data_IF_459023675356
#
_entry.id   IF_459023675356
#
_cell.length_a   1.000
_cell.length_b   1.000
_cell.length_c   1.000
_cell.angle_alpha   90.00
_cell.angle_beta   90.00
_cell.angle_gamma   90.00
#
_symmetry.space_group_name_H-M   'P 1'
#
loop_
_entity.id
_entity.type
_entity.pdbx_description
1 polymer ?
#
# COMPACT_ATOMS: atom_id res chain seq x y z
N UNK A 1 21.20 9.45 -8.19
CA UNK A 1 21.23 8.57 -7.54
C UNK A 1 19.96 7.17 -7.90
N UNK A 2 20.55 6.38 -7.90
CA UNK A 2 19.90 5.22 -8.42
C UNK A 2 18.62 4.73 -7.85
N UNK A 3 17.50 5.20 -8.17
CA UNK A 3 16.35 5.02 -7.05
C UNK A 3 16.00 3.47 -7.11
N UNK A 4 16.46 2.41 -6.25
CA UNK A 4 15.99 1.55 -5.77
C UNK A 4 14.71 1.49 -5.90
N UNK A 5 13.88 1.40 -7.27
CA UNK A 5 12.20 0.27 -6.83
C UNK A 5 11.93 -0.31 -6.10
N UNK A 6 11.33 -0.13 -4.50
CA UNK A 6 11.13 -1.00 -4.17
C UNK A 6 10.08 -2.28 -5.24
N UNK A 7 11.63 -2.71 -5.80
CA UNK A 7 11.31 -4.07 -6.76
C UNK A 7 10.46 -5.31 -5.40
N UNK A 8 9.54 -6.19 -6.22
CA UNK A 8 9.38 -7.13 -5.89
C UNK A 8 10.20 -8.30 -5.12
N UNK A 9 11.43 -7.53 -5.37
CA UNK A 9 12.71 -8.22 -5.01
C UNK A 9 12.65 -9.16 -3.56
N UNK A 10 12.14 -8.76 -2.16
CA UNK A 10 11.63 -9.88 -1.46
C UNK A 10 10.54 -10.58 -1.55
N UNK A 11 9.15 -9.96 -2.26
CA UNK A 11 8.33 -11.12 -2.13
C UNK A 11 8.85 -12.28 -3.32
N UNK A 12 9.57 -11.78 -4.42
CA UNK A 12 9.93 -12.82 -5.20
C UNK A 12 11.39 -13.89 -4.68
N UNK A 13 11.86 -13.44 -3.46
CA UNK A 13 13.05 -13.82 -2.65
C UNK A 13 11.96 -14.88 -1.66
N UNK A 14 11.17 -14.38 -1.50
CA UNK A 14 9.99 -15.11 -0.47
C UNK A 14 9.57 -16.31 -1.21
N UNK A 15 9.14 -15.95 -2.60
CA UNK A 15 8.51 -17.52 -3.35
C UNK A 15 9.64 -18.12 -3.76
N UNK A 16 10.54 -18.22 -4.02
CA UNK A 16 12.08 -18.59 -4.45
C UNK A 16 12.92 -19.34 -3.74
N UNK A 17 12.21 -19.14 -2.10
CA UNK A 17 12.83 -20.30 -0.73
C UNK A 17 11.56 -20.94 -0.40
N UNK A 18 10.14 -20.75 -0.98
CA UNK A 18 8.94 -21.51 -0.73
C UNK A 18 9.53 -22.66 -1.30
N UNK A 19 9.55 -22.36 -3.17
CA UNK A 19 9.40 -23.08 -4.25
C UNK A 19 10.57 -24.05 -4.07
N UNK A 20 11.64 -23.80 -3.05
CA UNK A 20 12.62 -24.56 -2.88
C UNK A 20 12.45 -25.38 -1.45
N UNK A 21 11.62 -25.58 -1.22
CA UNK A 21 10.67 -26.26 0.33
C UNK A 21 9.72 -27.22 0.24
N UNK A 22 8.92 -27.13 -1.56
CA UNK A 22 7.74 -27.87 -1.94
C UNK A 22 7.60 -27.79 -3.37
N UNK A 23 7.84 -28.89 -3.90
CA UNK A 23 7.90 -28.95 -5.66
C UNK A 23 5.85 -28.59 -6.14
N UNK A 24 5.74 -27.32 -6.74
CA UNK A 24 4.33 -27.02 -7.45
C UNK A 24 3.29 -27.31 -6.61
N UNK A 25 3.06 -26.70 -5.31
CA UNK A 25 1.67 -26.16 -4.81
C UNK A 25 1.06 -25.14 -5.52
N UNK A 26 1.66 -24.13 -6.07
CA UNK A 26 1.03 -23.20 -7.06
C UNK A 26 0.14 -22.69 -8.02
N UNK A 27 0.59 -23.75 -9.19
CA UNK A 27 0.20 -24.21 -9.70
C UNK A 27 -1.04 -25.36 -9.56
N UNK A 28 -0.68 -26.03 -9.28
CA UNK A 28 -2.12 -26.82 -8.73
C UNK A 28 -3.26 -26.43 -7.96
N UNK A 29 -3.10 -25.68 -7.21
CA UNK A 29 -4.10 -24.87 -6.50
C UNK A 29 -4.43 -23.71 -7.16
N UNK A 30 -3.77 -23.35 -7.96
CA UNK A 30 -4.66 -22.40 -8.86
C UNK A 30 -5.06 -22.13 -10.23
N UNK A 31 -4.81 -23.29 -10.64
CA UNK A 31 -5.93 -24.21 -11.78
C UNK A 31 -5.81 -25.16 -11.76
N UNK A 32 -6.71 -26.34 -10.82
CA UNK A 32 -6.81 -27.64 -10.83
C UNK A 32 -8.19 -28.00 -11.67
N UNK A 33 -8.11 -29.21 -11.91
CA UNK A 33 -8.65 -29.59 -13.22
C UNK A 33 -10.14 -29.72 -12.58
N UNK A 34 -11.17 -29.16 -12.80
CA UNK A 34 -12.68 -29.42 -12.64
C UNK A 34 -13.25 -30.92 -12.86
N UNK A 35 -12.69 -31.18 -13.59
CA UNK A 35 -13.28 -32.36 -14.28
C UNK A 35 -13.27 -33.29 -13.64
N UNK A 36 -11.63 -33.81 -13.43
CA UNK A 36 -11.19 -34.90 -12.21
C UNK A 36 -11.90 -34.71 -10.99
N UNK A 37 -11.90 -33.14 -10.42
CA UNK A 37 -12.33 -33.07 -9.09
C UNK A 37 -13.82 -33.31 -9.44
N UNK A 38 -14.68 -33.35 -9.93
CA UNK A 38 -15.99 -33.71 -10.53
C UNK A 38 -16.32 -35.14 -10.19
N UNK A 39 -15.04 -36.03 -11.56
CA UNK A 39 -15.45 -36.98 -11.25
C UNK A 39 -15.09 -37.89 -10.21
N UNK A 40 -14.37 -37.67 -9.20
CA UNK A 40 -14.12 -37.92 -8.04
C UNK A 40 -15.20 -37.83 -7.01
N UNK A 41 -15.63 -36.52 -7.08
CA UNK A 41 -16.80 -36.21 -6.08
C UNK A 41 -18.04 -37.04 -6.54
N UNK A 42 -18.21 -37.59 -7.57
CA UNK A 42 -18.97 -38.55 -8.51
C UNK A 42 -19.30 -39.83 -7.89
N UNK A 43 -17.34 -40.24 -8.18
CA UNK A 43 -17.11 -41.52 -7.59
C UNK A 43 -17.39 -41.86 -5.89
N UNK A 44 -17.49 -40.70 -5.75
CA UNK A 44 -17.56 -41.06 -3.56
C UNK A 44 -18.93 -40.82 -3.20
N UNK A 45 -19.73 -40.23 -3.84
CA UNK A 45 -21.12 -40.01 -4.04
C UNK A 45 -21.69 -41.53 -4.35
N UNK A 46 -21.04 -41.87 -5.32
CA UNK A 46 -21.17 -43.44 -5.61
C UNK A 46 -21.66 -44.84 -5.09
N UNK A 47 -20.72 -44.23 -4.01
CA UNK A 47 -20.31 -45.50 -2.89
C UNK A 47 -21.63 -45.41 -1.76
N UNK A 48 -22.63 -46.49 -2.31
CA UNK A 48 -23.60 -47.05 -1.74
C UNK A 48 -23.73 -47.16 -0.02
N UNK A 49 -22.26 -47.68 0.50
CA UNK A 49 -22.11 -47.88 2.20
C UNK A 49 -21.11 -47.91 2.40
N UNK A 50 -20.90 -47.62 3.93
CA UNK A 50 -18.96 -47.06 4.10
C UNK A 50 -18.32 -48.13 3.96
N UNK A 51 -18.27 -49.35 4.14
CA UNK A 51 -17.28 -50.22 3.25
C UNK A 51 -16.81 -50.07 2.00
N UNK A 52 -17.82 -49.76 1.58
CA UNK A 52 -17.75 -49.35 -0.03
C UNK A 52 -17.05 -48.08 -0.39
N UNK A 53 -17.23 -47.44 0.52
CA UNK A 53 -16.00 -46.16 0.72
C UNK A 53 -15.17 -46.37 1.58
N UNK A 54 -14.76 -47.25 2.06
CA UNK A 54 -13.87 -47.87 2.49
C UNK A 54 -12.79 -48.45 1.86
N UNK A 55 -13.59 -49.25 1.14
CA UNK A 55 -12.65 -49.87 -0.12
C UNK A 55 -12.18 -49.08 -1.30
N UNK A 56 -13.16 -48.17 -1.66
CA UNK A 56 -12.31 -46.97 -2.65
C UNK A 56 -11.09 -46.08 -1.99
N UNK A 57 -10.89 -45.86 -0.85
CA UNK A 57 -10.29 -45.28 -0.01
C UNK A 57 -8.68 -46.02 -0.19
N UNK A 58 -9.16 -47.26 0.31
CA UNK A 58 -7.58 -47.84 0.30
C UNK A 58 -6.81 -48.05 -1.37
N UNK A 59 -8.00 -48.13 -2.31
CA UNK A 59 -7.62 -48.37 -3.74
C UNK A 59 -7.47 -46.99 -4.86
N UNK A 60 -7.77 -45.77 -3.70
CA UNK A 60 -7.63 -44.52 -4.56
C UNK A 60 -6.04 -43.98 -4.85
N UNK A 61 -5.77 -43.99 -6.18
CA UNK A 61 -4.50 -43.98 -6.38
C UNK A 61 -3.82 -41.83 -5.72
N UNK A 62 -2.48 -42.24 -5.67
CA UNK A 62 -1.68 -41.05 -4.76
C UNK A 62 -2.30 -40.00 -5.93
N UNK A 63 -2.75 -39.89 -7.01
CA UNK A 63 -2.55 -39.24 -8.15
C UNK A 63 -3.66 -38.00 -7.89
N UNK A 64 -4.83 -38.99 -7.90
CA UNK A 64 -6.58 -38.83 -7.55
C UNK A 64 -6.71 -38.23 -5.77
N UNK A 65 -5.46 -38.27 -5.13
CA UNK A 65 -6.12 -37.93 -3.91
C UNK A 65 -5.82 -35.96 -3.76
N UNK A 66 -5.39 -35.62 -4.66
CA UNK A 66 -5.07 -34.15 -4.92
C UNK A 66 -6.83 -33.44 -5.23
N UNK A 67 -7.02 -34.63 -6.15
CA UNK A 67 -8.22 -33.87 -6.58
C UNK A 67 -9.14 -33.56 -5.44
N UNK A 68 -9.15 -34.42 -4.39
CA UNK A 68 -10.02 -33.82 -3.05
C UNK A 68 -10.31 -32.75 -2.81
N UNK A 69 -9.09 -32.02 -2.96
CA UNK A 69 -9.50 -30.30 -2.52
C UNK A 69 -10.15 -29.83 -3.29
N UNK A 70 -9.52 -30.32 -5.01
CA UNK A 70 -10.89 -29.41 -6.24
C UNK A 70 -12.16 -30.42 -5.96
N UNK A 71 -12.46 -31.51 -5.62
CA UNK A 71 -13.67 -32.20 -5.48
C UNK A 71 -14.16 -31.41 -4.24
N UNK A 72 -14.13 -30.49 -2.79
CA UNK A 72 -14.73 -29.80 -1.86
C UNK A 72 -15.01 -28.79 -2.75
N UNK A 73 -13.98 -28.28 -3.57
CA UNK A 73 -14.20 -26.31 -4.18
C UNK A 73 -15.44 -26.69 -5.03
N UNK A 74 -16.02 -27.55 -6.19
CA UNK A 74 -16.52 -27.85 -7.28
C UNK A 74 -18.11 -28.10 -6.56
N UNK A 75 -17.99 -29.08 -5.77
CA UNK A 75 -19.19 -29.29 -5.02
C UNK A 75 -20.55 -28.31 -4.99
N UNK A 76 -21.64 -28.72 -5.13
CA UNK A 76 -22.76 -27.95 -5.53
C UNK A 76 -23.35 -27.91 -4.44
N UNK A 77 -24.26 -26.88 -3.61
CA UNK A 77 -25.49 -26.61 -2.39
C UNK A 77 -25.91 -27.63 -2.56
N UNK A 78 -26.36 -28.39 -3.50
CA UNK A 78 -27.35 -29.39 -3.49
C UNK A 78 -26.71 -30.75 -3.22
N UNK A 79 -25.34 -30.66 -3.30
CA UNK A 79 -24.62 -32.37 -2.75
C UNK A 79 -24.79 -32.63 -1.00
N UNK A 80 -25.27 -31.91 -0.60
CA UNK A 80 -25.10 -31.77 0.87
C UNK A 80 -23.74 -32.21 1.59
N UNK A 81 -24.04 -32.52 3.19
CA UNK A 81 -23.37 -32.38 4.31
C UNK A 81 -22.08 -33.72 4.27
N UNK A 82 -23.58 -34.88 3.72
CA UNK A 82 -22.92 -36.05 3.72
C UNK A 82 -21.69 -36.52 2.81
N UNK A 83 -21.54 -35.26 1.58
CA UNK A 83 -20.10 -35.78 0.66
C UNK A 83 -19.35 -35.04 0.96
N UNK A 84 -19.49 -33.77 2.00
CA UNK A 84 -18.10 -33.13 2.66
C UNK A 84 -17.58 -34.10 3.82
N UNK A 85 -18.40 -34.74 4.76
CA UNK A 85 -18.15 -35.40 5.39
C UNK A 85 -17.16 -36.80 4.68
N UNK A 86 -17.98 -37.30 3.88
CA UNK A 86 -16.93 -38.62 3.00
C UNK A 86 -16.03 -38.20 2.36
N UNK A 87 -15.43 -36.91 2.10
CA UNK A 87 -14.43 -36.57 1.36
C UNK A 87 -13.01 -36.39 2.59
N UNK A 88 -14.10 -35.86 3.61
CA UNK A 88 -12.94 -35.42 4.70
C UNK A 88 -12.66 -36.81 5.40
N UNK A 89 -13.06 -37.96 5.28
CA UNK A 89 -12.56 -39.54 5.67
C UNK A 89 -12.07 -39.58 4.92
N UNK A 90 -11.81 -39.69 3.64
CA UNK A 90 -10.49 -40.09 2.69
C UNK A 90 -9.76 -39.47 3.16
N UNK A 91 -9.50 -37.80 2.88
CA UNK A 91 -8.45 -36.79 3.33
C UNK A 91 -8.00 -37.86 5.06
N UNK A 92 -8.72 -37.86 6.09
CA UNK A 92 -8.36 -38.17 7.16
C UNK A 92 -7.29 -40.03 7.53
N UNK A 93 -7.71 -40.79 6.49
CA UNK A 93 -7.61 -41.88 6.31
C UNK A 93 -6.03 -42.07 5.35
N UNK A 94 -6.26 -40.88 4.54
CA UNK A 94 -4.95 -40.85 3.09
C UNK A 94 -4.08 -39.51 3.58
N UNK A 95 -4.05 -39.05 4.88
CA UNK A 95 -3.24 -37.92 4.83
C UNK A 95 -1.84 -38.21 5.01
N UNK A 96 -0.90 -37.60 4.35
CA UNK A 96 0.29 -37.44 4.03
C UNK A 96 0.99 -35.94 4.65
N UNK A 97 2.33 -35.95 5.04
CA UNK A 97 2.62 -34.85 4.61
C UNK A 97 2.98 -33.84 3.36
N UNK A 98 3.31 -34.89 2.05
CA UNK A 98 2.98 -34.07 1.06
C UNK A 98 1.52 -33.51 0.87
N UNK A 99 0.35 -34.95 1.13
CA UNK A 99 -1.04 -34.12 0.74
C UNK A 99 -1.22 -32.69 1.83
N UNK A 100 -1.02 -32.82 3.31
CA UNK A 100 -0.98 -31.62 3.70
C UNK A 100 -0.51 -30.62 3.02
N UNK A 101 0.96 -30.81 2.48
CA UNK A 101 1.54 -29.43 1.89
C UNK A 101 0.53 -28.69 0.93
N UNK A 102 -0.20 -29.81 0.19
CA UNK A 102 -0.77 -29.61 -1.30
C UNK A 102 -2.51 -28.94 -0.34
N UNK A 103 -2.78 -29.27 0.45
CA UNK A 103 -3.92 -28.92 1.18
C UNK A 103 -3.76 -27.55 1.93
N UNK A 104 -2.46 -27.06 2.27
CA UNK A 104 -2.20 -25.69 2.92
C UNK A 104 -1.87 -24.94 1.78
N UNK A 105 -1.56 -25.05 0.70
CA UNK A 105 -1.86 -24.18 -0.69
C UNK A 105 -3.17 -24.37 -1.47
N UNK A 106 -4.24 -25.53 -1.29
CA UNK A 106 -5.72 -24.82 -1.79
C UNK A 106 -6.47 -23.82 -0.70
N UNK A 107 -5.79 -24.28 0.57
CA UNK A 107 -6.51 -23.56 1.37
C UNK A 107 -6.16 -22.24 1.33
N UNK A 108 -4.54 -21.70 1.29
CA UNK A 108 -4.28 -20.24 1.07
C UNK A 108 -4.95 -19.65 -0.44
N UNK A 109 -5.11 -20.48 -1.33
CA UNK A 109 -5.62 -19.62 -2.75
C UNK A 109 -7.08 -19.64 -3.07
N UNK A 110 -8.00 -20.31 -1.96
CA UNK A 110 -9.63 -20.52 -2.05
C UNK A 110 -10.01 -19.87 -0.42
N UNK A 111 -9.30 -19.25 -0.16
CA UNK A 111 -9.32 -18.24 1.52
C UNK A 111 -10.29 -17.35 0.63
N UNK A 112 -11.46 -16.88 1.62
CA UNK A 112 -12.08 -17.65 2.93
C UNK A 112 -12.98 -18.79 1.71
N UNK A 113 -12.40 -19.55 2.45
CA UNK A 113 -13.66 -21.08 2.17
C UNK A 113 -14.33 -21.95 3.30
N UNK A 114 -15.25 -22.39 3.56
CA UNK A 114 -15.41 -23.09 4.72
C UNK A 114 -15.31 -24.52 4.90
N UNK A 115 -15.25 -25.07 3.45
CA UNK A 115 -15.14 -26.63 2.92
C UNK A 115 -13.28 -26.64 3.55
N UNK A 116 -12.51 -25.76 2.56
CA UNK A 116 -11.04 -25.66 3.27
C UNK A 116 -10.75 -25.41 4.82
N UNK A 117 -11.68 -24.73 5.47
CA UNK A 117 -11.27 -24.82 6.76
C UNK A 117 -11.59 -26.07 7.58
N UNK A 118 -12.56 -26.56 7.13
CA UNK A 118 -12.46 -27.95 7.75
C UNK A 118 -11.75 -29.14 6.84
N UNK A 119 -11.37 -28.69 5.59
CA UNK A 119 -10.56 -30.08 5.35
C UNK A 119 -8.97 -29.31 5.73
N UNK A 120 -8.59 -28.28 6.32
CA UNK A 120 -7.40 -28.26 6.98
C UNK A 120 -7.49 -28.31 8.29
N UNK A 121 -8.43 -28.12 8.88
CA UNK A 121 -8.99 -28.44 10.25
C UNK A 121 -8.60 -29.91 10.64
N UNK A 122 -9.44 -30.96 9.48
CA UNK A 122 -8.47 -32.74 9.61
C UNK A 122 -7.46 -32.31 9.20
N UNK A 123 -6.45 -31.54 8.59
CA UNK A 123 -5.34 -31.99 8.26
C UNK A 123 -4.55 -31.59 9.65
N UNK A 124 -4.48 -30.24 10.03
CA UNK A 124 -3.98 -30.31 11.53
C UNK A 124 -3.91 -31.65 12.83
N UNK A 125 -5.48 -32.14 12.97
CA UNK A 125 -6.01 -32.52 13.92
C UNK A 125 -4.85 -34.14 13.77
N UNK A 126 -5.18 -34.44 12.23
CA UNK A 126 -4.40 -35.87 12.23
C UNK A 126 -2.48 -36.49 11.97
N UNK A 127 -1.99 -34.90 11.87
CA UNK A 127 -0.68 -34.51 11.88
C UNK A 127 -0.13 -34.35 13.20
N UNK A 128 -0.96 -33.81 14.14
CA UNK A 128 -0.67 -33.83 15.38
C UNK A 128 -0.56 -35.21 15.93
N UNK A 129 -1.31 -36.72 15.83
CA UNK A 129 -1.24 -37.73 16.50
C UNK A 129 -0.32 -38.46 15.57
N UNK A 130 0.66 -38.21 14.28
CA UNK A 130 2.01 -38.65 13.51
C UNK A 130 3.12 -38.06 13.65
N UNK A 131 3.16 -37.44 14.61
CA UNK A 131 4.59 -37.44 14.69
C UNK A 131 5.29 -36.49 13.66
N UNK A 132 4.98 -36.28 13.08
CA UNK A 132 5.49 -35.25 11.63
C UNK A 132 5.94 -34.09 11.76
N UNK A 133 7.31 -34.25 11.15
CA UNK A 133 8.49 -32.93 11.18
C UNK A 133 7.90 -31.93 9.98
N UNK A 134 6.37 -31.43 10.46
CA UNK A 134 5.59 -30.26 9.52
C UNK A 134 5.60 -28.92 10.21
N UNK A 135 7.01 -27.97 10.57
CA UNK A 135 7.03 -26.66 11.44
C UNK A 135 5.88 -25.79 11.47
N UNK A 136 5.14 -25.55 10.36
CA UNK A 136 4.21 -24.64 9.95
C UNK A 136 2.70 -25.24 10.45
N UNK A 137 2.56 -26.64 10.15
CA UNK A 137 1.49 -27.22 10.96
C UNK A 137 1.45 -27.39 12.45
N UNK A 138 2.47 -27.12 13.11
CA UNK A 138 2.14 -26.89 14.50
C UNK A 138 2.63 -25.57 14.90
N UNK A 139 2.52 -24.45 13.94
CA UNK A 139 2.60 -22.88 14.12
C UNK A 139 0.88 -22.84 14.28
N UNK A 140 0.37 -23.24 13.10
CA UNK A 140 -0.78 -23.45 12.63
C UNK A 140 -1.62 -23.60 13.98
N UNK A 141 -1.50 -25.16 14.71
CA UNK A 141 -2.09 -25.73 15.96
C UNK A 141 -1.90 -24.59 17.03
N UNK A 142 -0.71 -24.30 17.51
CA UNK A 142 -0.35 -23.40 18.41
C UNK A 142 -1.33 -22.04 18.18
N UNK A 143 -1.44 -20.86 16.77
CA UNK A 143 -2.12 -20.19 16.94
C UNK A 143 -3.34 -20.24 16.56
N UNK A 144 -4.30 -21.76 16.35
CA UNK A 144 -5.72 -21.67 16.49
C UNK A 144 -5.89 -21.86 17.53
N UNK A 145 -5.25 -22.05 19.22
CA UNK A 145 -5.69 -22.24 20.13
C UNK A 145 -6.42 -22.97 20.69
N UNK A 146 -6.69 -24.79 19.87
CA UNK A 146 -7.73 -25.38 19.86
C UNK A 146 -8.84 -24.88 19.69
N UNK A 147 -9.46 -24.85 18.47
CA UNK A 147 -10.29 -25.34 17.82
C UNK A 147 -10.59 -25.03 16.62
N UNK A 148 -10.44 -24.29 16.01
CA UNK A 148 -11.45 -23.99 14.39
C UNK A 148 -10.64 -23.17 14.02
N UNK A 149 -10.25 -23.95 13.10
CA UNK A 149 -9.35 -22.61 11.76
C UNK A 149 -11.38 -22.41 11.07
N UNK A 150 -10.79 -21.08 11.15
CA UNK A 150 -11.64 -19.79 10.35
C UNK A 150 -11.31 -18.84 9.85
N UNK A 151 -12.00 -17.91 9.17
CA UNK A 151 -11.32 -16.78 8.95
C UNK A 151 -11.00 -15.71 9.46
N UNK A 152 -10.63 -16.05 10.97
CA UNK A 152 -9.81 -15.00 11.85
C UNK A 152 -8.94 -15.67 11.91
N UNK A 153 -8.10 -16.75 11.44
CA UNK A 153 -6.55 -17.48 11.63
C UNK A 153 -5.54 -16.38 11.01
N UNK A 154 -5.74 -15.71 10.22
CA UNK A 154 -4.59 -14.70 9.50
C UNK A 154 -4.19 -13.74 10.73
N UNK A 155 -5.51 -13.41 11.44
CA UNK A 155 -5.17 -12.21 12.29
C UNK A 155 -5.04 -12.67 13.58
N UNK A 156 -5.50 -14.20 14.12
CA UNK A 156 -4.26 -14.90 15.58
C UNK A 156 -2.95 -15.26 15.08
N UNK A 157 -2.45 -15.45 13.53
CA UNK A 157 -0.78 -15.40 13.03
C UNK A 157 -0.61 -14.17 13.36
N UNK A 158 -1.15 -13.54 12.87
CA UNK A 158 -0.13 -12.13 12.65
C UNK A 158 -0.14 -11.06 14.43
N UNK A 159 -1.08 -11.76 15.25
CA UNK A 159 -1.12 -10.85 16.38
C UNK A 159 0.19 -11.89 17.62
N UNK A 160 0.08 -13.18 16.85
CA UNK A 160 1.45 -13.83 17.76
C UNK A 160 2.38 -13.55 17.27
N UNK A 161 2.46 -13.47 15.72
CA UNK A 161 3.86 -12.90 15.09
C UNK A 161 4.43 -11.77 15.66
N UNK A 162 3.30 -10.60 15.85
CA UNK A 162 3.83 -9.06 16.38
C UNK A 162 4.19 -9.30 18.03
N UNK A 163 3.50 -10.48 18.58
CA UNK A 163 3.86 -10.27 20.09
C UNK A 163 5.46 -11.08 19.99
N UNK A 164 6.18 -11.72 19.17
CA UNK A 164 7.69 -12.02 19.37
C UNK A 164 8.30 -11.18 17.79
N UNK A 165 8.87 -9.97 18.17
CA UNK A 165 9.06 -8.75 17.53
C UNK A 165 10.29 -9.33 16.64
N UNK A 166 11.39 -9.98 17.21
CA UNK A 166 12.46 -11.09 17.05
C UNK A 166 12.41 -11.55 15.61
N UNK A 167 11.16 -12.07 15.11
CA UNK A 167 11.02 -12.61 13.84
C UNK A 167 10.98 -11.51 12.84
N UNK A 168 11.17 -11.71 11.96
CA UNK A 168 11.21 -10.97 10.60
C UNK A 168 9.94 -11.36 10.13
N UNK A 169 9.24 -10.62 9.57
CA UNK A 169 8.45 -11.42 8.62
C UNK A 169 8.31 -11.93 7.56
N UNK A 170 9.55 -11.47 6.40
CA UNK A 170 9.69 -12.19 5.18
C UNK A 170 9.82 -13.67 5.78
N UNK A 171 10.83 -13.76 6.72
CA UNK A 171 11.26 -15.45 7.40
C UNK A 171 9.81 -15.93 8.01
N UNK A 172 9.27 -15.54 8.47
CA UNK A 172 8.10 -16.24 9.30
C UNK A 172 7.38 -16.85 7.58
N UNK A 173 6.66 -15.81 7.09
CA UNK A 173 5.94 -16.28 5.68
C UNK A 173 6.58 -17.60 5.17
N UNK A 174 8.21 -17.21 4.66
CA UNK A 174 8.71 -18.55 4.88
C UNK A 174 8.64 -19.65 5.41
N UNK A 175 8.69 -19.88 6.35
CA UNK A 175 8.61 -20.53 7.72
C UNK A 175 7.55 -21.32 7.58
N UNK A 176 5.97 -20.40 7.50
CA UNK A 176 4.83 -20.94 7.20
C UNK A 176 4.65 -21.60 6.15
N UNK A 177 5.18 -21.30 4.73
CA UNK A 177 4.84 -21.10 3.24
C UNK A 177 3.87 -20.97 2.93
N UNK A 178 3.79 -19.50 3.51
CA UNK A 178 2.73 -18.77 2.88
C UNK A 178 2.63 -17.92 1.54
N UNK A 179 2.00 -18.46 0.45
CA UNK A 179 1.84 -18.22 -0.72
C UNK A 179 1.64 -16.00 -0.76
N UNK A 180 2.63 -15.82 -1.22
CA UNK A 180 2.83 -14.06 -1.41
C UNK A 180 1.64 -13.21 -1.74
N UNK A 181 1.24 -14.39 -2.61
CA UNK A 181 -0.23 -13.68 -3.87
C UNK A 181 -1.43 -14.74 -3.48
N UNK A 182 -1.37 -15.19 -3.09
CA UNK A 182 -2.75 -15.68 -2.06
C UNK A 182 -3.40 -15.12 -1.53
N UNK A 183 -4.94 -15.11 -1.54
CA UNK A 183 -5.97 -14.53 -0.97
C UNK A 183 -5.83 -14.65 0.88
N UNK A 184 -5.18 -15.62 1.00
CA UNK A 184 -4.45 -15.69 2.48
C UNK A 184 -3.54 -15.12 3.19
N UNK A 185 -2.55 -14.65 2.65
CA UNK A 185 -1.69 -13.46 2.23
C UNK A 185 -1.96 -12.10 2.34
N UNK A 186 -2.95 -11.82 1.57
CA UNK A 186 -3.44 -10.99 1.65
C UNK A 186 -4.05 -10.28 3.02
N UNK A 187 -4.95 -11.65 3.38
CA UNK A 187 -5.85 -11.27 4.58
C UNK A 187 -4.33 -11.23 5.83
N UNK A 188 -3.72 -11.77 6.17
CA UNK A 188 -2.53 -12.39 7.08
C UNK A 188 -1.75 -10.84 6.92
N UNK A 189 -1.37 -10.21 5.86
CA UNK A 189 -0.90 -9.12 5.74
C UNK A 189 -1.15 -7.78 5.99
N UNK A 190 -2.41 -7.56 5.83
CA UNK A 190 -3.61 -6.73 6.25
C UNK A 190 -3.81 -6.53 7.67
N UNK A 191 -4.23 -7.74 8.21
CA UNK A 191 -4.44 -7.99 9.62
C UNK A 191 -3.19 -7.86 10.38
N UNK A 192 -1.86 -7.98 9.96
CA UNK A 192 -0.40 -7.82 10.59
C UNK A 192 -0.39 -6.27 10.19
N UNK A 193 -0.79 -5.76 9.56
CA UNK A 193 -0.08 -3.71 8.84
C UNK A 193 -1.41 -3.02 9.46
N UNK A 194 -2.35 -3.32 10.12
CA UNK A 194 -3.36 -2.85 10.38
C UNK A 194 -3.30 -2.15 11.73
N UNK A 195 -2.39 -2.88 12.55
CA UNK A 195 -2.45 -2.18 14.04
C UNK A 195 -0.72 -2.10 14.03
N UNK A 196 0.33 -2.54 13.20
CA UNK A 196 1.49 -2.40 13.29
C UNK A 196 2.00 -1.00 13.55
N UNK A 197 3.09 -0.48 14.44
CA UNK A 197 3.83 0.27 15.16
C UNK A 197 4.94 0.53 13.77
N UNK A 198 5.01 2.14 13.25
CA UNK A 198 5.78 2.52 12.53
C UNK A 198 7.42 2.08 12.34
N UNK A 199 7.81 1.54 12.85
CA UNK A 199 9.20 0.78 13.10
C UNK A 199 9.22 -0.95 12.45
N UNK A 200 8.10 -1.11 12.44
CA UNK A 200 7.85 -2.66 11.79
C UNK A 200 7.16 -2.78 10.51
N UNK A 201 6.65 -1.43 10.20
CA UNK A 201 6.12 -0.92 8.40
C UNK A 201 7.81 -0.52 8.00
N UNK A 202 8.08 0.27 8.62
CA UNK A 202 9.61 0.82 7.82
C UNK A 202 10.33 -0.52 7.74
N UNK A 203 10.85 -1.67 8.63
CA UNK A 203 11.20 -2.60 8.70
C UNK A 203 11.15 -3.66 7.21
N UNK A 204 9.66 -3.64 6.93
CA UNK A 204 9.25 -4.68 5.92
C UNK A 204 8.58 -3.56 5.09
N UNK A 205 8.87 -2.53 4.63
CA UNK A 205 8.28 -1.65 3.55
C UNK A 205 7.80 -2.24 2.06
N UNK A 206 8.69 -2.90 1.37
CA UNK A 206 8.20 -4.31 0.65
C UNK A 206 6.75 -4.96 0.62
N UNK A 207 6.68 -5.25 2.13
CA UNK A 207 5.73 -6.47 2.04
C UNK A 207 4.18 -5.61 2.47
N UNK A 208 4.87 -4.35 3.07
CA UNK A 208 3.79 -3.00 3.82
C UNK A 208 3.01 -2.90 2.09
N UNK A 209 3.99 -2.68 1.64
CA UNK A 209 3.43 -2.30 -0.09
C UNK A 209 2.64 -3.19 -0.74
N UNK A 210 3.16 -4.63 -0.93
CA UNK A 210 2.72 -5.59 -1.14
C UNK A 210 1.61 -5.41 -0.93
N UNK A 211 1.55 -5.58 0.28
CA UNK A 211 -0.35 -6.17 1.32
C UNK A 211 -1.12 -4.47 0.68
N UNK A 212 -0.55 -3.73 0.65
CA UNK A 212 -1.73 -2.53 -0.41
C UNK A 212 -1.94 -3.01 -1.87
N UNK A 213 -0.93 -3.59 -2.68
CA UNK A 213 -1.17 -4.16 -3.99
C UNK A 213 -2.36 -5.21 -4.21
N UNK A 214 -1.91 -6.30 -3.07
CA UNK A 214 -2.89 -7.21 -2.80
C UNK A 214 -4.61 -7.45 -2.50
N UNK A 215 -4.67 -6.35 -1.90
CA UNK A 215 -5.61 -6.27 -1.06
C UNK A 215 -6.82 -5.30 -1.90
N UNK A 216 -8.24 -5.72 -1.28
CA UNK A 216 -9.27 -4.93 -2.17
C UNK A 216 -8.92 -3.64 -1.01
N UNK A 217 -9.97 -2.77 -1.74
CA UNK A 217 -9.80 -1.03 -2.28
C UNK A 217 -10.07 -0.78 -0.45
N UNK A 218 -11.11 -1.43 0.29
CA UNK A 218 -11.68 -1.14 1.93
C UNK A 218 -10.29 -1.09 2.81
N UNK A 219 -9.59 -2.53 2.31
CA UNK A 219 -8.77 -2.55 3.26
C UNK A 219 -7.62 -1.45 2.52
N UNK A 220 -7.22 -1.32 1.01
CA UNK A 220 -6.16 -0.42 1.31
C UNK A 220 -6.52 0.88 1.54
N UNK A 221 -7.86 1.59 2.08
CA UNK A 221 -7.79 2.36 2.73
C UNK A 221 -7.54 2.27 4.15
N UNK A 222 -7.61 1.26 4.84
CA UNK A 222 -7.44 0.81 6.26
C UNK A 222 -5.91 1.15 6.16
N UNK A 223 -5.54 0.44 5.66
CA UNK A 223 -4.18 0.38 5.61
C UNK A 223 -3.33 1.32 5.63
N UNK A 224 -3.49 2.46 4.57
CA UNK A 224 -3.05 3.60 4.13
C UNK A 224 -3.40 4.73 5.40
N UNK A 225 -4.80 4.53 5.85
CA UNK A 225 -5.13 5.43 6.82
C UNK A 225 -3.95 5.14 8.29
N UNK A 226 -4.09 4.06 8.51
CA UNK A 226 -2.71 3.60 9.19
C UNK A 226 -1.72 4.47 9.46
N UNK A 227 -1.21 4.09 7.98
CA UNK A 227 0.08 4.79 7.50
C UNK A 227 0.66 6.10 7.86
N UNK A 228 -0.58 6.76 7.40
CA UNK A 228 -1.02 7.71 7.00
C UNK A 228 -1.22 8.37 8.27
N UNK A 229 -1.48 8.34 9.42
CA UNK A 229 -1.93 8.70 11.11
C UNK A 229 -1.28 9.63 11.04
N UNK A 230 0.21 9.85 11.08
CA UNK A 230 1.17 10.72 11.24
C UNK A 230 1.96 11.32 9.99
N UNK A 231 2.29 12.32 10.39
CA UNK A 231 3.08 13.22 9.37
C UNK A 231 4.63 12.37 8.59
N UNK A 232 4.43 11.89 7.04
CA UNK A 232 5.85 11.04 6.62
C UNK A 232 6.69 11.81 5.84
N UNK A 233 6.82 13.03 6.25
CA UNK A 233 7.88 13.47 5.77
C UNK A 233 9.76 13.46 5.91
N UNK A 234 9.83 12.27 6.92
CA UNK A 234 11.38 12.08 6.90
C UNK A 234 11.51 11.12 5.57
N UNK A 235 12.93 11.25 5.44
CA UNK A 235 13.12 10.63 3.74
C UNK A 235 13.55 8.89 4.18
N UNK A 236 13.45 8.41 5.38
CA UNK A 236 12.74 6.62 5.69
C UNK A 236 11.54 6.13 4.66
N UNK A 237 10.48 7.23 4.46
CA UNK A 237 9.41 7.08 4.26
C UNK A 237 8.95 7.01 2.64
N UNK A 238 10.11 7.96 2.19
CA UNK A 238 10.24 8.26 0.57
C UNK A 238 9.86 7.21 -0.18
N UNK A 239 10.28 5.84 -0.31
CA UNK A 239 10.41 4.55 -1.05
C UNK A 239 8.53 4.09 -0.59
N UNK A 240 8.17 3.87 0.24
CA UNK A 240 6.91 3.60 0.13
C UNK A 240 5.82 4.79 -0.50
N UNK A 241 6.17 6.22 -0.24
CA UNK A 241 5.45 7.01 -0.38
C UNK A 241 5.67 7.03 -2.26
N UNK A 242 6.57 6.79 -2.73
CA UNK A 242 7.20 6.83 -4.12
C UNK A 242 6.38 5.95 -4.48
N UNK A 243 5.95 4.56 -3.94
CA UNK A 243 4.84 3.51 -4.44
C UNK A 243 3.69 3.77 -4.21
N UNK A 244 2.99 4.70 -3.13
CA UNK A 244 1.99 4.76 -3.27
C UNK A 244 1.50 5.95 -4.62
N UNK A 245 2.36 7.32 -4.55
CA UNK A 245 2.37 8.01 -5.87
C UNK A 245 2.49 7.32 -7.13
N UNK A 246 3.36 6.22 -7.68
CA UNK A 246 3.29 5.36 -8.58
C UNK A 246 2.12 4.88 -9.32
N UNK A 247 1.44 4.21 -7.93
CA UNK A 247 0.45 3.11 -8.05
C UNK A 247 -1.21 4.04 -8.32
N UNK A 248 -1.50 4.74 -7.52
CA UNK A 248 -2.45 5.92 -7.35
C UNK A 248 -2.31 6.86 -7.65
N UNK A 249 -1.35 7.69 -8.24
CA UNK A 249 -1.31 9.10 -8.80
C UNK A 249 -1.74 10.02 -7.75
N UNK A 250 -1.17 10.96 -7.50
CA UNK A 250 -0.96 12.47 -6.76
C UNK A 250 -3.20 12.42 -6.26
N UNK A 251 -3.14 13.11 -5.33
CA UNK A 251 -4.23 13.27 -4.72
C UNK A 251 -4.98 14.70 -5.52
N UNK A 252 -5.94 14.49 -5.59
CA UNK A 252 -6.92 15.83 -6.04
C UNK A 252 -6.40 17.22 -5.84
N UNK A 253 -6.66 18.42 -6.16
CA UNK A 253 -7.15 19.33 -5.38
C UNK A 253 -7.48 19.67 -4.23
N UNK A 254 -7.48 20.53 -2.74
CA UNK A 254 -7.81 20.33 -1.98
C UNK A 254 -9.59 21.00 -1.97
N UNK A 255 -9.78 21.82 -2.95
CA UNK A 255 -10.87 22.02 -4.05
C UNK A 255 -11.22 21.49 -4.25
N UNK A 256 -11.06 20.36 -5.16
CA UNK A 256 -11.72 19.15 -5.63
C UNK A 256 -12.09 17.93 -4.88
N UNK A 257 -11.26 17.64 -3.84
CA UNK A 257 -10.77 16.95 -2.79
C UNK A 257 -12.69 17.09 -1.86
N UNK A 258 -12.52 18.37 -1.19
CA UNK A 258 -13.68 18.73 -0.93
C UNK A 258 -14.66 18.43 -1.60
N UNK A 259 -15.44 18.56 -2.66
CA UNK A 259 -16.39 18.89 -3.53
C UNK A 259 -16.69 17.51 -3.57
N UNK A 260 -15.60 16.52 -4.23
CA UNK A 260 -15.83 15.08 -4.58
C UNK A 260 -16.23 14.99 -3.10
N UNK A 261 -15.85 14.97 -1.68
CA UNK A 261 -16.28 14.28 -0.32
C UNK A 261 -18.22 15.12 -0.62
N UNK A 262 -18.56 16.19 -1.21
CA UNK A 262 -19.73 16.43 -0.72
C UNK A 262 -20.73 16.25 -1.84
N UNK A 263 -20.69 15.92 -3.19
CA UNK A 263 -20.74 15.52 -4.13
C UNK A 263 -21.44 13.94 -4.44
N UNK A 264 -20.87 13.26 -3.27
CA UNK A 264 -20.47 11.75 -3.82
C UNK A 264 -19.92 11.00 -4.05
N UNK A 265 -19.86 9.59 -4.23
CA UNK A 265 -18.61 9.01 -5.38
C UNK A 265 -18.62 8.72 -6.48
N UNK A 266 -18.76 9.15 -7.08
CA UNK A 266 -18.75 8.84 -8.43
C UNK A 266 -17.92 7.86 -8.80
N UNK A 267 -18.54 7.48 -10.50
CA UNK A 267 -17.57 5.77 -11.02
C UNK A 267 -16.54 6.31 -11.10
N UNK A 268 -15.64 7.59 -10.75
CA UNK A 268 -14.24 7.75 -11.58
C UNK A 268 -13.29 7.98 -9.92
N UNK A 269 -14.37 7.75 -9.12
CA UNK A 269 -13.77 8.00 -7.52
C UNK A 269 -12.22 7.31 -7.43
N UNK A 270 -10.90 8.10 -7.57
CA UNK A 270 -9.33 7.53 -6.88
C UNK A 270 -9.94 6.79 -5.66
N UNK A 271 -8.52 5.79 -5.24
CA UNK A 271 -8.39 5.47 -3.82
C UNK A 271 -8.28 6.79 -3.21
N UNK A 272 -8.03 7.93 -3.38
CA UNK A 272 -7.73 9.20 -2.61
C UNK A 272 -9.31 9.53 -1.99
N UNK A 273 -10.24 9.70 -2.85
CA UNK A 273 -11.71 9.47 -2.86
C UNK A 273 -12.57 9.19 -1.32
N UNK A 274 -11.53 8.01 -1.36
CA UNK A 274 -11.98 7.38 0.16
C UNK A 274 -11.42 7.04 1.08
N UNK A 275 -10.40 7.74 1.25
CA UNK A 275 -9.86 8.13 2.48
C UNK A 275 -10.28 9.65 3.40
N UNK A 276 -10.19 9.65 4.25
CA UNK A 276 -10.80 11.23 5.11
C UNK A 276 -9.46 12.41 4.80
N UNK A 277 -10.17 13.23 4.57
CA UNK A 277 -9.17 14.74 4.51
C UNK A 277 -7.98 15.05 4.82
N UNK A 278 -7.98 14.65 6.10
CA UNK A 278 -6.57 14.91 7.19
C UNK A 278 -5.59 13.91 6.61
N UNK A 279 -6.06 12.28 6.36
CA UNK A 279 -5.23 11.38 5.49
C UNK A 279 -4.60 11.97 4.47
N UNK A 280 -5.25 12.57 3.40
CA UNK A 280 -4.65 12.64 2.31
C UNK A 280 -4.47 14.69 1.87
N UNK A 281 -4.64 15.27 2.87
CA UNK A 281 -3.70 16.24 3.62
C UNK A 281 -2.28 15.83 4.03
N UNK A 282 -2.07 15.17 4.69
CA UNK A 282 -0.59 14.56 4.83
C UNK A 282 0.36 14.38 3.65
N UNK A 283 -0.17 13.01 2.80
CA UNK A 283 0.44 12.97 1.91
C UNK A 283 0.43 13.83 1.03
N UNK A 284 -0.45 14.63 0.92
CA UNK A 284 -0.01 15.90 -0.01
C UNK A 284 0.81 16.93 0.08
N UNK A 285 0.71 16.64 1.60
CA UNK A 285 2.21 17.91 1.76
C UNK A 285 3.12 17.16 1.91
N UNK A 286 3.25 15.61 1.92
CA UNK A 286 4.86 15.14 1.68
C UNK A 286 5.24 15.76 -0.20
N UNK A 287 3.95 14.70 -1.09
CA UNK A 287 4.19 15.02 -2.38
C UNK A 287 4.33 16.41 -2.81
N UNK A 288 4.07 17.36 -2.06
CA UNK A 288 4.48 19.21 -2.43
C UNK A 288 6.24 19.26 -2.02
N UNK A 289 6.13 18.76 -0.78
CA UNK A 289 7.61 18.99 -0.44
C UNK A 289 8.55 17.80 -1.54
N UNK A 290 8.01 16.86 -1.64
CA UNK A 290 8.94 15.99 -3.26
C UNK A 290 9.45 16.52 -4.13
N UNK A 291 8.03 17.14 -4.33
CA UNK A 291 8.08 18.31 -5.79
C UNK A 291 9.13 18.79 -5.88
N UNK A 292 9.09 19.79 -4.59
CA UNK A 292 9.62 21.20 -4.74
C UNK A 292 11.56 20.53 -4.19
N UNK A 293 11.38 19.60 -3.78
CA UNK A 293 13.07 19.12 -3.69
C UNK A 293 13.85 18.58 -4.95
N UNK A 294 12.63 18.02 -5.36
CA UNK A 294 13.05 17.32 -6.96
C UNK A 294 13.56 18.42 -7.47
N UNK A 295 12.90 19.45 -7.69
CA UNK A 295 12.65 20.82 -8.34
C UNK A 295 14.11 21.92 -8.42
N UNK A 296 14.38 21.61 -7.03
CA UNK A 296 15.43 22.99 -6.12
C UNK A 296 16.52 22.07 -7.06
N UNK A 297 16.98 20.57 -7.09
CA UNK A 297 18.16 19.80 -7.03
C UNK A 297 18.98 19.91 -6.30
N UNK A 298 19.60 20.34 -6.44
CA UNK A 298 21.38 20.58 -5.73
C UNK A 298 21.71 21.96 -5.10
N UNK A 299 20.91 22.70 -5.46
CA UNK A 299 20.39 24.39 -5.06
C UNK A 299 20.48 24.32 -3.39
N UNK A 300 21.59 24.74 -2.50
CA UNK A 300 21.77 24.85 -1.12
C UNK A 300 21.05 25.94 -1.12
N UNK A 301 21.12 27.05 -1.66
CA UNK A 301 20.51 28.24 -1.36
C UNK A 301 19.11 28.31 -1.36
N UNK A 302 18.21 28.17 -2.58
CA UNK A 302 16.64 27.31 -2.45
C UNK A 302 16.54 26.70 -1.24
N UNK A 303 17.43 25.48 -1.14
CA UNK A 303 17.06 24.72 0.40
C UNK A 303 17.11 25.57 1.42
N UNK A 304 17.91 26.69 1.74
CA UNK A 304 17.80 27.29 2.41
C UNK A 304 16.88 28.14 2.90
N UNK A 305 16.44 28.92 1.55
CA UNK A 305 15.30 29.70 1.29
C UNK A 305 14.02 28.80 2.26
N UNK A 306 13.56 27.75 1.17
CA UNK A 306 12.81 27.16 1.33
C UNK A 306 12.04 26.35 2.85
N UNK A 307 13.27 26.23 3.15
CA UNK A 307 12.90 25.62 4.66
C UNK A 307 12.36 26.48 5.68
N UNK A 308 12.63 28.03 5.33
CA UNK A 308 11.47 28.93 6.28
C UNK A 308 10.44 28.70 6.15
N UNK A 309 9.77 28.65 4.67
CA UNK A 309 8.46 28.90 4.42
C UNK A 309 7.64 27.42 4.12
N UNK A 310 8.29 26.66 3.62
CA UNK A 310 8.11 25.38 3.45
C UNK A 310 6.46 24.78 3.91
N UNK A 311 6.37 24.94 5.11
CA UNK A 311 5.03 24.58 5.99
C UNK A 311 3.94 25.37 5.52
N UNK A 312 4.36 26.75 4.96
CA UNK A 312 2.92 27.38 4.92
C UNK A 312 2.51 27.22 3.37
N UNK A 313 3.23 26.83 2.23
CA UNK A 313 2.77 26.74 1.05
C UNK A 313 1.56 25.54 0.86
N UNK A 314 0.66 25.98 0.58
CA UNK A 314 -0.82 25.45 0.28
C UNK A 314 -1.04 24.28 -0.78
N UNK A 315 -0.28 24.34 -1.99
CA UNK A 315 0.08 24.13 -2.90
C UNK A 315 1.25 24.31 -3.72
N UNK A 316 1.62 23.36 -4.65
CA UNK A 316 2.11 23.28 -5.70
C UNK A 316 2.41 23.29 -7.30
N UNK A 317 1.96 24.07 -7.95
CA UNK A 317 1.77 23.43 -9.84
C UNK A 317 3.20 23.77 -10.26
N UNK A 318 2.24 23.47 -11.43
CA UNK A 318 3.74 23.66 -13.17
C UNK A 318 2.77 24.57 -13.94
N UNK A 319 4.09 26.16 -13.95
CA UNK A 319 3.76 26.63 -15.23
C UNK A 319 4.22 26.31 -16.19
N UNK A 320 5.16 25.64 -16.81
CA UNK A 320 5.97 25.11 -17.25
C UNK A 320 6.71 23.84 -17.26
N UNK A 321 7.31 23.31 -17.76
CA UNK A 321 8.09 22.68 -18.03
C UNK A 321 9.44 22.33 -16.37
N UNK A 322 9.50 23.82 -16.65
CA UNK A 322 10.70 24.42 -15.86
C UNK A 322 10.48 25.39 -14.82
N UNK A 323 9.43 25.57 -14.41
CA UNK A 323 8.83 26.90 -14.12
C UNK A 323 7.73 26.10 -12.46
N UNK A 324 7.95 26.36 -11.11
CA UNK A 324 7.51 25.76 -10.45
C UNK A 324 6.43 26.99 -10.06
N UNK A 325 5.15 27.01 -9.19
CA UNK A 325 4.09 27.95 -8.59
C UNK A 325 4.10 27.33 -7.52
N UNK A 326 4.22 28.07 -6.42
CA UNK A 326 4.18 27.88 -5.07
C UNK A 326 3.63 28.41 -4.27
N UNK A 327 2.06 28.13 -4.01
CA UNK A 327 1.08 29.04 -3.97
C UNK A 327 0.95 29.11 -2.41
N UNK A 328 1.00 30.13 -1.67
CA UNK A 328 0.31 30.47 -0.27
C UNK A 328 -0.51 31.41 -0.48
N UNK A 329 -1.51 32.00 0.97
CA UNK A 329 -2.85 32.57 1.40
C UNK A 329 -3.06 33.73 0.80
N UNK A 330 -2.07 34.45 0.04
CA UNK A 330 -1.77 35.38 -0.23
C UNK A 330 -1.21 36.31 -1.23
N UNK A 331 -0.22 35.37 -1.69
CA UNK A 331 0.69 35.24 -2.74
C UNK A 331 1.36 33.88 -3.25
N UNK A 332 1.61 34.13 -4.76
CA UNK A 332 2.60 33.17 -5.25
C UNK A 332 4.32 33.49 -5.45
N UNK A 333 4.86 32.06 -5.32
CA UNK A 333 6.22 31.88 -5.58
C UNK A 333 6.44 31.33 -6.90
N UNK A 334 6.81 32.35 -7.84
CA UNK A 334 7.40 31.18 -9.44
C UNK A 334 8.79 31.15 -8.94
N UNK A 335 9.49 29.80 -8.87
CA UNK A 335 10.66 29.05 -9.09
C UNK A 335 11.12 28.55 -10.21
N UNK A 336 12.09 29.14 -11.24
CA UNK A 336 12.65 28.22 -12.29
C UNK A 336 13.77 27.57 -12.44
N UNK A 337 13.89 26.24 -13.03
CA UNK A 337 14.64 25.55 -12.70
C UNK A 337 15.81 26.39 -13.33
N UNK A 338 15.77 27.05 -14.48
CA UNK A 338 17.20 27.93 -15.06
C UNK A 338 17.76 29.00 -14.30
N UNK A 339 17.18 29.47 -12.97
CA UNK A 339 17.42 30.53 -12.11
C UNK A 339 17.78 29.83 -10.91
N UNK A 340 19.47 29.37 -10.45
CA UNK A 340 19.62 29.00 -9.31
C UNK A 340 19.53 30.02 -8.35
N UNK A 341 19.75 30.84 -8.29
CA UNK A 341 20.10 32.04 -7.14
C UNK A 341 18.92 33.17 -7.40
N UNK A 342 17.59 32.60 -7.88
CA UNK A 342 16.55 33.86 -7.53
C UNK A 342 15.28 32.83 -7.82
N UNK A 343 14.15 33.68 -7.12
CA UNK A 343 12.68 33.17 -7.10
C UNK A 343 11.75 34.35 -7.31
N UNK A 344 10.50 34.21 -7.87
CA UNK A 344 9.88 36.02 -8.01
C UNK A 344 8.72 35.53 -7.74
N UNK A 345 8.11 36.55 -6.08
CA UNK A 345 7.34 36.85 -5.65
C UNK A 345 6.15 37.64 -6.69
N UNK A 346 5.15 36.96 -6.37
CA UNK A 346 3.59 38.25 -6.84
C UNK A 346 2.73 37.94 -5.99
N UNK A 347 1.81 38.93 -5.95
CA UNK A 347 0.71 39.40 -4.87
C UNK A 347 -0.23 38.51 -6.00
N UNK A 348 -1.38 37.81 -4.95
CA UNK A 348 -2.59 37.48 -5.74
C UNK A 348 -2.94 38.02 -7.37
N UNK A 349 -3.34 39.28 -7.27
CA UNK A 349 -3.95 40.05 -7.95
C UNK A 349 -3.50 39.84 -9.41
N UNK A 350 -1.86 40.57 -9.41
CA UNK A 350 -0.78 40.21 -10.36
C UNK A 350 -0.86 38.95 -10.94
N UNK A 351 -0.81 38.21 -9.99
CA UNK A 351 -0.34 36.94 -10.53
C UNK A 351 -2.07 36.26 -11.23
N UNK A 352 -3.40 36.34 -10.81
CA UNK A 352 -4.06 36.11 -11.63
C UNK A 352 -4.47 37.15 -12.81
N UNK A 353 -4.27 38.21 -12.98
CA UNK A 353 -4.20 38.63 -14.32
C UNK A 353 -3.06 38.69 -15.04
N UNK A 354 -1.89 37.64 -14.92
CA UNK A 354 -1.03 37.27 -15.99
C UNK A 354 -1.43 35.43 -16.21
N UNK A 355 -2.05 34.74 -15.59
CA UNK A 355 -2.92 33.64 -15.43
C UNK A 355 -4.16 33.46 -16.11
N UNK A 356 -4.97 34.72 -16.62
CA UNK A 356 -6.11 34.83 -17.15
C UNK A 356 -5.66 35.51 -18.76
N UNK A 357 -4.49 36.30 -18.56
CA UNK A 357 -3.68 36.24 -19.74
C UNK A 357 -2.80 35.86 -20.56
N UNK A 358 -2.82 34.24 -20.26
CA UNK A 358 -1.87 32.80 -20.42
C UNK A 358 -1.87 32.59 -22.02
N UNK A 359 -2.78 33.34 -22.80
CA UNK A 359 -2.65 32.87 -23.99
C UNK A 359 -1.92 33.55 -24.72
N UNK A 360 -0.47 34.05 -24.19
CA UNK A 360 0.52 34.79 -24.77
C UNK A 360 1.91 34.11 -24.24
N UNK A 361 1.68 33.36 -24.12
CA UNK A 361 3.46 33.13 -23.59
C UNK A 361 3.79 34.12 -22.66
N UNK A 362 3.55 33.66 -21.45
CA UNK A 362 3.95 34.68 -20.36
C UNK A 362 4.79 33.85 -19.81
N UNK A 363 5.89 34.27 -19.29
CA UNK A 363 7.79 33.81 -18.59
C UNK A 363 7.35 34.32 -16.84
N UNK A 364 6.74 33.67 -16.18
CA UNK A 364 6.81 33.84 -14.88
C UNK A 364 8.77 34.20 -14.29
N UNK A 365 9.30 33.63 -14.82
CA UNK A 365 10.77 34.18 -14.28
C UNK A 365 11.25 35.24 -15.02
N UNK A 366 10.84 35.75 -16.09
CA UNK A 366 10.90 37.17 -16.77
C UNK A 366 10.02 37.85 -17.39
N UNK A 367 9.24 38.40 -16.18
CA UNK A 367 8.30 39.36 -15.94
C UNK A 367 8.26 40.50 -17.14
N UNK A 368 7.45 41.38 -17.67
CA UNK A 368 7.59 42.01 -18.41
C UNK A 368 7.70 43.20 -17.77
N UNK A 369 6.98 43.75 -16.92
CA UNK A 369 7.81 44.71 -16.26
C UNK A 369 8.78 44.54 -14.89
N UNK A 370 9.85 45.59 -14.85
CA UNK A 370 10.67 45.74 -13.83
C UNK A 370 10.10 45.17 -12.93
N UNK A 371 10.72 44.29 -12.11
CA UNK A 371 10.45 43.84 -10.59
C UNK A 371 11.25 44.44 -9.44
N UNK A 372 10.80 44.82 -8.46
CA UNK A 372 11.71 45.38 -7.83
C UNK A 372 12.46 44.02 -7.11
N UNK A 373 13.97 44.34 -6.29
CA UNK A 373 14.27 44.02 -5.58
C UNK A 373 13.87 43.65 -4.07
N UNK A 374 14.32 42.53 -3.46
CA UNK A 374 13.73 42.13 -2.02
C UNK A 374 14.57 43.54 -1.22
N UNK A 375 15.45 43.56 -1.48
CA UNK A 375 16.19 45.24 -0.73
C UNK A 375 15.23 46.20 -0.69
N UNK A 376 14.78 46.26 -2.18
CA UNK A 376 14.26 47.97 -2.59
C UNK A 376 13.03 47.33 -1.59
N UNK A 377 12.25 46.63 -2.03
CA UNK A 377 10.52 46.59 -1.45
C UNK A 377 10.80 47.02 0.04
N UNK A 378 11.71 46.33 0.70
CA UNK A 378 11.68 46.04 2.12
C UNK A 378 12.18 47.71 2.61
N UNK A 379 13.10 48.48 2.12
CA UNK A 379 13.30 49.53 2.30
C UNK A 379 12.44 50.97 1.91
N UNK A 380 11.58 50.56 0.46
CA UNK A 380 10.72 51.59 0.43
C UNK A 380 9.17 51.73 0.94
N UNK A 381 9.34 50.26 1.57
CA UNK A 381 7.94 49.39 1.97
C UNK A 381 6.89 49.72 0.86
N UNK A 382 6.94 49.52 -0.50
CA UNK A 382 6.32 49.39 -1.46
C UNK A 382 6.54 47.64 -1.69
N UNK A 383 5.62 46.77 -1.84
CA UNK A 383 5.60 45.74 -1.61
C UNK A 383 4.71 44.81 -2.48
N UNK A 384 3.76 46.03 -3.51
CA UNK A 384 2.92 45.00 -4.48
C UNK A 384 3.44 44.94 -5.62
N UNK A 385 3.00 44.23 -6.68
CA UNK A 385 3.31 43.32 -7.41
C UNK A 385 4.40 42.51 -7.83
N UNK A 386 5.23 42.49 -8.47
CA UNK A 386 6.41 41.54 -8.47
C UNK A 386 7.60 42.16 -8.07
N UNK A 387 8.11 40.97 -7.22
CA UNK A 387 9.15 41.39 -6.62
C UNK A 387 10.25 40.17 -6.72
N UNK A 388 11.59 40.55 -7.33
CA UNK A 388 12.90 39.94 -7.71
C UNK A 388 13.10 39.25 -6.32
N UNK A 389 13.14 38.00 -5.47
CA UNK A 389 14.19 37.76 -4.52
C UNK A 389 15.32 36.76 -4.92
N UNK A 390 16.20 37.61 -5.07
CA UNK A 390 17.97 37.45 -5.21
C UNK A 390 17.90 36.44 -3.67
N UNK A 391 19.16 35.22 -3.91
CA UNK A 391 19.64 34.24 -3.06
C UNK A 391 20.79 34.36 -2.96
N UNK A 392 21.45 34.96 -3.11
CA UNK A 392 22.80 35.00 -3.46
C UNK A 392 23.13 35.53 -2.03
N UNK A 393 24.03 35.50 -1.39
CA UNK A 393 24.90 36.00 0.05
C UNK A 393 23.90 37.27 1.12
N UNK A 394 24.37 38.75 0.86
CA UNK A 394 23.60 39.38 0.98
C UNK A 394 22.09 39.21 0.98
N UNK A 395 21.65 39.41 -0.05
CA UNK A 395 20.38 39.52 -0.95
C UNK A 395 19.23 38.44 0.02
N UNK A 396 20.03 37.36 0.02
CA UNK A 396 19.25 35.74 0.99
C UNK A 396 18.67 35.99 2.49
N UNK A 397 19.11 37.29 3.20
CA UNK A 397 18.62 37.58 4.48
C UNK A 397 17.42 38.93 3.84
N UNK A 398 17.48 39.29 3.15
CA UNK A 398 16.63 40.64 2.63
C UNK A 398 15.41 40.08 2.13
N UNK A 399 15.52 38.41 0.89
CA UNK A 399 14.85 37.91 0.81
C UNK A 399 13.41 36.78 1.85
N UNK A 400 14.60 36.53 2.75
CA UNK A 400 13.66 36.20 4.32
C UNK A 400 13.06 37.17 4.56
N UNK A 401 13.45 38.20 5.22
CA UNK A 401 12.62 39.19 6.00
C UNK A 401 11.51 39.85 5.22
N UNK A 402 11.72 39.75 4.26
CA UNK A 402 10.19 40.17 3.08
C UNK A 402 9.42 38.93 3.19
N UNK A 403 9.87 37.85 3.12
CA UNK A 403 8.78 36.73 3.03
C UNK A 403 8.45 36.11 4.49
N UNK A 404 9.04 36.30 5.64
CA UNK A 404 8.65 36.22 6.83
C UNK A 404 7.59 37.48 7.07
N UNK A 405 7.91 38.63 7.10
CA UNK A 405 6.65 39.54 6.67
C UNK A 405 5.58 39.14 5.95
N UNK A 406 5.75 38.76 4.67
CA UNK A 406 4.44 38.23 3.76
C UNK A 406 3.48 37.61 4.36
N UNK A 407 4.17 36.52 4.90
CA UNK A 407 3.52 35.28 5.74
C UNK A 407 3.23 35.81 7.72
N UNK A 408 3.41 36.68 7.75
CA UNK A 408 3.43 36.83 9.21
C UNK A 408 1.88 37.63 8.72
N UNK A 409 0.58 37.42 9.56
CA UNK A 409 -0.73 37.68 9.33
C UNK A 409 -0.70 38.90 9.93
N UNK A 410 -1.46 39.66 9.26
CA UNK A 410 -1.01 41.45 9.86
C UNK A 410 -2.08 41.53 10.79
N UNK A 411 -1.94 41.45 12.13
CA UNK A 411 -2.35 42.22 13.09
C UNK A 411 -3.86 43.22 12.38
N UNK A 412 -5.17 42.73 12.20
CA UNK A 412 -6.09 43.90 11.98
C UNK A 412 -6.07 45.40 12.40
N UNK A 413 -4.98 46.25 12.03
CA UNK A 413 -5.85 47.42 12.47
C UNK A 413 -7.22 47.56 12.35
N UNK A 414 -7.53 47.23 13.32
CA UNK A 414 -8.78 47.69 13.54
C UNK A 414 -8.58 49.29 14.30
N UNK A 415 -8.63 50.40 13.12
CA UNK A 415 -9.02 51.73 13.31
C UNK A 415 -10.04 51.73 12.36
#
# INVERSE_FOLDING_TARGET
>A
MIMIQLSDAKVHSIRQQISRQVAFPEEMSSDFDETLASELLSDVQACATEEDLQSFTTLLPRRRLNDLFGALLVMSAASGESAVTRLLNILRLRLTPSLAETGWAFFQHHFPNDRMFRALTTIVCEIQDKDSELPYIHMITQAADMQIIDDSLPGRLAARLRSNPEHLLGDYLVKMMILPDSPFAAAFLAEYFKSCPDQLIQKNAELFVHAIKINPRDIQVTLISHYLSEYRLQPIWEPINLELLEQFGPPRSLQQQKLASLLGRSSDAKLWDFLELPVVDRFRQWEMLYQLDKHIGASSRKRLFYKLCSMQIREVSHWDDKTLVLHFDRFILADSQADDDRVFYYDLNTYQILHDGSRYNVFLNKPATPALTARQAVLSGNKINIVSLQLDAVNLLYARDFITEQLTPKKDMLH
#
